data_IF_944424661030
#
_entry.id   IF_944424661030
#
_cell.length_a   1.000
_cell.length_b   1.000
_cell.length_c   1.000
_cell.angle_alpha   90.00
_cell.angle_beta   90.00
_cell.angle_gamma   90.00
#
_symmetry.space_group_name_H-M   'P 1'
#
loop_
_entity.id
_entity.type
_entity.pdbx_description
1 polymer ?
#
# COMPACT_ATOMS: atom_id res chain seq x y z
N UNK A 1 -2.15 4.37 12.87
CA UNK A 1 -0.49 3.98 12.56
C UNK A 1 -0.66 2.68 12.28
N UNK A 2 0.47 2.33 11.77
CA UNK A 2 0.73 0.88 11.04
C UNK A 2 2.17 0.54 11.91
N UNK A 3 2.49 -0.63 12.10
CA UNK A 3 3.84 -0.95 12.47
C UNK A 3 4.34 -2.51 11.56
N UNK A 4 5.64 -2.38 10.82
CA UNK A 4 5.65 -3.05 9.77
C UNK A 4 7.60 -4.27 10.81
N UNK A 5 7.56 -5.08 11.05
CA UNK A 5 8.98 -5.66 11.31
C UNK A 5 9.70 -6.05 10.21
N UNK A 6 10.93 -5.80 10.46
CA UNK A 6 11.88 -6.50 10.36
C UNK A 6 12.36 -7.52 9.81
N UNK A 7 13.05 -8.15 8.97
CA UNK A 7 13.80 -8.94 9.30
C UNK A 7 14.91 -9.15 9.64
N UNK A 8 15.47 -10.06 10.59
CA UNK A 8 16.29 -10.09 11.65
C UNK A 8 17.91 -9.68 11.17
N UNK A 9 18.37 -9.92 9.92
CA UNK A 9 19.31 -9.07 9.18
C UNK A 9 19.48 -7.80 8.73
N UNK A 10 18.16 -7.24 8.91
CA UNK A 10 17.92 -5.78 8.41
C UNK A 10 17.45 -4.56 10.00
N UNK A 11 17.54 -5.39 11.37
CA UNK A 11 17.24 -4.67 12.27
C UNK A 11 18.46 -3.88 12.66
N UNK A 12 19.04 -4.03 12.10
CA UNK A 12 20.52 -2.99 13.00
C UNK A 12 20.98 -1.96 11.75
N UNK A 13 19.87 -2.08 10.87
CA UNK A 13 20.21 -1.04 9.63
C UNK A 13 20.05 0.49 10.41
N UNK A 14 21.10 1.32 9.63
CA UNK A 14 20.84 2.94 10.27
C UNK A 14 19.42 3.28 9.88
N UNK A 15 18.65 4.15 10.90
CA UNK A 15 16.65 4.55 10.85
C UNK A 15 17.26 5.14 9.59
N UNK A 16 16.14 5.02 8.49
CA UNK A 16 16.18 5.86 7.55
C UNK A 16 14.14 6.47 7.85
N UNK A 17 13.81 7.66 7.53
CA UNK A 17 12.87 8.47 7.49
C UNK A 17 12.47 8.57 5.71
N UNK A 18 11.14 8.27 5.81
CA UNK A 18 10.74 8.59 4.13
C UNK A 18 9.09 9.52 4.62
N UNK A 19 9.37 10.70 4.46
CA UNK A 19 8.59 11.60 4.20
C UNK A 19 7.27 11.56 2.74
N UNK A 20 6.46 11.03 3.04
CA UNK A 20 5.47 10.72 1.65
C UNK A 20 4.29 11.90 1.61
N UNK A 21 4.42 12.73 0.84
CA UNK A 21 3.30 13.76 0.64
C UNK A 21 2.29 13.34 -0.20
N UNK A 22 0.93 13.93 -0.41
CA UNK A 22 -0.31 13.30 -1.19
C UNK A 22 0.33 13.41 -2.49
N UNK A 23 0.69 14.53 -2.86
CA UNK A 23 1.32 14.69 -4.46
C UNK A 23 1.71 13.71 -4.72
N UNK A 24 2.80 12.96 -4.10
CA UNK A 24 3.50 11.65 -4.29
C UNK A 24 2.90 10.48 -4.37
N UNK A 25 2.09 10.78 -3.73
CA UNK A 25 0.90 9.16 -3.58
C UNK A 25 0.50 8.70 -4.70
N UNK A 26 0.61 8.16 -5.20
CA UNK A 26 -0.44 7.76 -6.86
C UNK A 26 -2.16 7.37 -6.45
N UNK A 27 -2.50 8.30 -7.07
CA UNK A 27 -4.47 7.62 -6.61
C UNK A 27 -4.76 7.01 -8.05
N UNK A 28 -5.63 5.15 -7.97
CA UNK A 28 -6.15 4.46 -8.84
C UNK A 28 -7.39 4.93 -8.91
N UNK A 29 -8.59 5.63 -9.47
CA UNK A 29 -9.83 5.36 -9.58
C UNK A 29 -9.99 3.46 -9.97
N UNK A 30 -11.19 3.58 -8.70
CA UNK A 30 -11.89 2.51 -8.90
C UNK A 30 -12.89 2.35 -10.29
N UNK A 31 -13.25 1.22 -10.56
CA UNK A 31 -14.35 1.01 -11.92
C UNK A 31 -15.72 1.55 -11.18
N UNK A 32 -16.66 1.73 -12.25
CA UNK A 32 -17.95 2.26 -11.86
C UNK A 32 -18.48 3.76 -11.31
N UNK A 33 -16.77 4.06 -11.20
CA UNK A 33 -17.05 5.37 -10.08
C UNK A 33 -17.13 4.94 -8.30
N UNK A 34 -16.69 3.73 -8.44
CA UNK A 34 -16.90 2.87 -6.85
C UNK A 34 -16.47 3.35 -5.50
N UNK A 35 -15.25 4.53 -5.86
CA UNK A 35 -14.44 5.33 -5.18
C UNK A 35 -12.25 5.64 -6.10
N UNK A 36 -11.40 5.31 -4.80
CA UNK A 36 -10.72 5.64 -5.36
C UNK A 36 -9.48 4.88 -4.37
N UNK A 37 -8.11 4.72 -4.92
CA UNK A 37 -6.90 3.99 -4.17
C UNK A 37 -6.29 4.74 -4.34
N UNK A 38 -5.42 5.24 -3.06
CA UNK A 38 -4.07 5.63 -3.07
C UNK A 38 -2.98 4.69 -2.59
N UNK A 39 -2.04 4.37 -3.44
CA UNK A 39 -0.95 3.13 -3.12
C UNK A 39 0.27 3.88 -2.48
N UNK A 40 0.28 3.29 -1.33
CA UNK A 40 1.63 4.06 -0.27
C UNK A 40 2.64 2.93 -0.47
N UNK A 41 2.94 1.80 -0.34
CA UNK A 41 3.52 0.96 -0.56
C UNK A 41 2.85 -0.49 -1.67
N UNK A 42 4.11 -1.20 -2.49
CA UNK A 42 3.65 -2.26 -3.19
C UNK A 42 3.29 -1.90 -4.77
N UNK A 43 2.23 -2.71 -4.67
CA UNK A 43 2.02 -2.57 -6.29
C UNK A 43 0.03 -2.64 -6.33
N UNK A 44 -0.65 -1.34 -7.34
CA UNK A 44 -1.56 -1.90 -7.49
C UNK A 44 -2.04 -1.75 -9.06
N UNK A 45 -3.01 -2.31 -10.14
CA UNK A 45 -3.47 -1.98 -11.24
C UNK A 45 -1.69 -1.70 -12.64
N UNK A 46 -0.62 -1.95 -11.67
CA UNK A 46 0.42 -1.63 -12.40
C UNK A 46 1.14 -0.42 -12.21
N UNK A 47 0.76 0.24 -11.12
CA UNK A 47 0.92 1.69 -9.99
C UNK A 47 2.15 1.14 -9.18
N UNK A 48 3.00 2.07 -8.64
CA UNK A 48 4.14 1.73 -8.06
C UNK A 48 3.12 2.49 -6.66
N UNK A 49 3.54 1.94 -5.48
CA UNK A 49 4.07 3.07 -4.38
C UNK A 49 5.39 3.74 -4.21
N UNK A 50 5.37 4.56 -3.69
CA UNK A 50 6.58 5.45 -3.75
C UNK A 50 7.15 5.12 -2.24
N UNK A 51 6.65 4.30 -1.07
CA UNK A 51 7.61 3.87 -0.14
C UNK A 51 8.72 2.65 -0.35
N UNK A 52 9.60 2.84 0.15
CA UNK A 52 10.52 1.98 0.21
C UNK A 52 10.56 1.15 1.07
N UNK A 53 10.34 -0.06 1.32
CA UNK A 53 9.82 -1.23 1.82
C UNK A 53 11.40 -2.15 2.23
N UNK A 54 11.48 -2.85 3.29
CA UNK A 54 12.23 -3.79 3.48
C UNK A 54 11.76 -5.32 3.50
N UNK A 55 10.31 -5.25 3.37
CA UNK A 55 10.06 -6.46 3.04
C UNK A 55 8.83 -6.19 1.78
N UNK A 56 8.31 -7.57 1.19
CA UNK A 56 7.48 -7.44 0.45
C UNK A 56 6.43 -6.74 1.41
N UNK A 57 5.35 -5.94 0.74
CA UNK A 57 4.28 -5.70 1.18
C UNK A 57 3.48 -4.83 0.54
N UNK A 58 2.14 -4.95 0.47
CA UNK A 58 0.92 -3.50 -0.25
C UNK A 58 0.31 -3.10 0.72
N UNK A 59 0.26 -1.65 0.88
CA UNK A 59 -0.42 -0.89 1.64
C UNK A 59 -1.41 0.10 0.83
N UNK A 60 -2.60 -0.16 1.03
CA UNK A 60 -3.55 0.77 0.06
C UNK A 60 -4.36 1.60 0.99
N UNK A 61 -4.57 2.68 0.87
CA UNK A 61 -5.71 3.53 1.35
C UNK A 61 -7.05 3.69 0.50
N UNK A 62 -7.90 3.10 0.64
CA UNK A 62 -8.79 2.87 -0.16
C UNK A 62 -10.29 3.51 0.36
N UNK A 63 -10.65 4.37 -0.77
CA UNK A 63 -12.19 5.36 0.11
C UNK A 63 -13.06 4.45 -1.24
N UNK A 64 -14.26 4.06 -0.37
CA UNK A 64 -15.40 3.43 -1.31
C UNK A 64 -16.82 4.13 -1.19
N UNK A 65 -17.58 4.37 -2.07
CA UNK A 65 -18.76 5.28 -2.18
C UNK A 65 -19.62 3.91 -1.39
N UNK A 66 -20.52 4.60 -0.75
CA UNK A 66 -21.80 3.77 -0.27
C UNK A 66 -22.40 2.64 -1.11
N UNK A 67 -22.27 1.35 -0.65
CA UNK A 67 -23.52 0.16 -1.62
C UNK A 67 -22.37 -0.18 -3.00
N UNK A 68 -21.17 0.35 -3.00
CA UNK A 68 -19.94 -0.40 -3.73
C UNK A 68 -19.56 -1.47 -3.12
N UNK A 69 -18.80 -2.01 -3.78
CA UNK A 69 -17.79 -3.10 -3.72
C UNK A 69 -16.48 -3.10 -4.73
N UNK A 70 -15.51 -3.67 -3.96
CA UNK A 70 -14.21 -3.65 -4.52
C UNK A 70 -13.42 -5.02 -4.04
N UNK A 71 -12.74 -5.36 -5.18
CA UNK A 71 -11.90 -6.85 -4.74
C UNK A 71 -10.73 -6.54 -4.88
N UNK A 72 -9.97 -6.83 -4.11
CA UNK A 72 -8.29 -6.36 -3.97
C UNK A 72 -7.86 -7.63 -4.23
N UNK A 73 -6.78 -8.11 -5.38
CA UNK A 73 -5.99 -9.31 -4.91
C UNK A 73 -4.83 -9.79 -3.76
N UNK A 74 -4.72 -10.82 -3.25
CA UNK A 74 -3.80 -10.77 -1.95
C UNK A 74 -3.05 -12.13 -2.56
N UNK A 75 -1.90 -12.47 -2.66
CA UNK A 75 -0.97 -13.70 -2.75
C UNK A 75 -1.43 -14.93 -2.02
N UNK A 76 -1.11 -15.98 -2.45
CA UNK A 76 -1.57 -17.75 -1.03
C UNK A 76 -0.15 -17.13 -0.25
N UNK A 77 -0.30 -17.19 0.72
CA UNK A 77 0.54 -17.02 1.90
C UNK A 77 1.06 -15.83 2.43
N UNK A 78 -0.12 -14.46 2.10
CA UNK A 78 0.44 -13.06 2.29
C UNK A 78 -0.63 -13.11 3.32
N UNK A 79 -0.38 -12.28 4.60
CA UNK A 79 -1.13 -12.10 5.01
C UNK A 79 -1.37 -10.16 4.64
N UNK A 80 -3.44 -10.79 4.59
CA UNK A 80 -3.86 -9.43 4.79
C UNK A 80 -5.07 -9.09 5.78
N UNK A 81 -5.37 -8.02 5.63
CA UNK A 81 -5.69 -6.97 7.06
C UNK A 81 -6.95 -6.20 6.28
#
# INVERSE_FOLDING_TARGET
>A
QLWVNLPAANKMNSPRYQSLKKAEIPMVKLENEAGFVRIIAGQFKHVMGPALTHTPITVLDVELQAGQQAAFPAQSGETAL
#
